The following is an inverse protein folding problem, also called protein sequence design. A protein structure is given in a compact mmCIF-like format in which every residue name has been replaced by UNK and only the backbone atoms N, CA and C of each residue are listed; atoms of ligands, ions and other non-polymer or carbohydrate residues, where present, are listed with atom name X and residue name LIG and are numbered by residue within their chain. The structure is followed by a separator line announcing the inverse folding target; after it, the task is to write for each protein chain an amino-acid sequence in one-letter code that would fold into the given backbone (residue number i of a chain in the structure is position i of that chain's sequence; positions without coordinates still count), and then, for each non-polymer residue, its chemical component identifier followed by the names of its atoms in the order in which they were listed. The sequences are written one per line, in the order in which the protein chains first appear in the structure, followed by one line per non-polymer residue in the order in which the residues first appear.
data_IF_319711058955
#
_entry.id   IF_319711058955
#
_cell.length_a   1.000
_cell.length_b   1.000
_cell.length_c   1.000
_cell.angle_alpha   90.00
_cell.angle_beta   90.00
_cell.angle_gamma   90.00
#
_symmetry.space_group_name_H-M   'P 1'
#
loop_
_entity.id
_entity.type
_entity.pdbx_description
1 polymer ?
#
# COMPACT_ATOMS: atom_id res chain seq x y z
N UNK A 1 48.75 27.17 -68.80
CA UNK A 1 49.67 26.57 -67.58
C UNK A 1 50.55 27.61 -67.18
N UNK A 2 50.64 27.43 -65.33
CA UNK A 2 51.63 27.69 -64.51
C UNK A 2 50.98 27.68 -62.96
N UNK A 3 50.87 26.90 -62.30
CA UNK A 3 50.81 27.22 -60.94
C UNK A 3 51.95 27.73 -60.25
N UNK A 4 51.10 28.44 -59.15
CA UNK A 4 51.95 29.30 -58.07
C UNK A 4 51.76 28.94 -56.71
N UNK A 5 53.04 28.43 -56.10
CA UNK A 5 52.74 27.68 -55.28
C UNK A 5 53.17 28.80 -53.76
N UNK A 6 52.27 28.99 -52.95
CA UNK A 6 52.46 29.55 -51.76
C UNK A 6 52.38 29.16 -50.83
N UNK A 7 53.40 29.61 -49.85
CA UNK A 7 53.88 28.60 -48.84
C UNK A 7 53.03 29.52 -47.02
N UNK A 8 52.20 29.19 -46.76
CA UNK A 8 51.96 29.79 -45.84
C UNK A 8 51.62 28.58 -44.47
N UNK A 9 52.88 29.12 -43.75
CA UNK A 9 53.51 28.34 -41.92
C UNK A 9 51.96 28.40 -41.63
N UNK A 10 51.74 27.15 -40.88
CA UNK A 10 50.53 27.37 -39.60
C UNK A 10 51.57 26.77 -38.63
N UNK A 11 51.13 27.81 -37.67
CA UNK A 11 51.58 28.12 -36.18
C UNK A 11 51.34 27.13 -35.45
N UNK A 12 51.40 26.23 -35.10
CA UNK A 12 50.54 24.80 -33.89
C UNK A 12 50.70 25.86 -32.51
N UNK A 13 49.83 26.01 -32.27
CA UNK A 13 50.16 26.80 -30.63
C UNK A 13 49.63 25.03 -29.50
N UNK A 14 50.42 25.09 -28.62
CA UNK A 14 50.27 23.96 -28.08
C UNK A 14 49.63 24.72 -26.59
N UNK A 15 48.12 23.91 -26.39
CA UNK A 15 47.41 24.44 -25.67
C UNK A 15 47.86 23.35 -24.28
N UNK A 16 48.25 23.63 -23.06
CA UNK A 16 48.69 22.96 -21.77
C UNK A 16 47.42 23.06 -21.44
N UNK A 17 46.63 21.81 -20.94
CA UNK A 17 45.67 21.52 -20.42
C UNK A 17 46.45 20.93 -19.00
N UNK A 18 45.71 21.77 -18.03
CA UNK A 18 46.30 21.09 -16.79
C UNK A 18 45.46 20.33 -15.86
N UNK A 19 45.71 19.09 -15.93
CA UNK A 19 44.57 18.13 -15.10
C UNK A 19 44.48 18.20 -13.89
N UNK A 20 43.20 18.21 -13.82
CA UNK A 20 42.26 18.20 -12.61
C UNK A 20 42.48 17.10 -11.52
N UNK A 21 42.87 16.55 -10.60
CA UNK A 21 42.98 15.17 -10.68
C UNK A 21 41.25 14.49 -10.85
N UNK A 22 41.18 13.41 -11.05
CA UNK A 22 39.51 13.06 -11.07
C UNK A 22 39.35 12.66 -9.88
N UNK A 23 38.21 13.42 -9.49
CA UNK A 23 37.35 12.85 -8.21
C UNK A 23 37.08 11.05 -8.28
N UNK A 24 37.09 10.46 -7.15
CA UNK A 24 37.25 8.99 -7.36
C UNK A 24 35.72 9.00 -7.68
N UNK A 25 35.15 8.30 -8.45
CA UNK A 25 33.43 8.20 -8.81
C UNK A 25 33.06 7.07 -7.46
N UNK A 26 32.57 7.68 -6.49
CA UNK A 26 32.05 7.21 -5.10
C UNK A 26 31.01 5.97 -6.22
N UNK A 27 31.46 4.32 -5.26
CA UNK A 27 31.18 3.63 -5.77
C UNK A 27 29.97 3.58 -5.10
N UNK A 28 28.81 2.85 -6.11
CA UNK A 28 27.45 2.64 -5.78
C UNK A 28 26.98 2.12 -4.23
N UNK A 29 26.20 2.24 -3.34
CA UNK A 29 26.24 1.78 -2.52
C UNK A 29 25.76 0.24 -2.62
N UNK A 30 26.54 -0.94 -2.15
CA UNK A 30 25.97 -2.37 -2.37
C UNK A 30 24.36 -1.87 -2.76
N UNK A 31 23.51 -3.04 -3.59
CA UNK A 31 22.60 -3.33 -3.72
C UNK A 31 21.67 -3.71 -1.78
N UNK A 32 20.54 -3.34 -1.31
CA UNK A 32 20.05 -3.90 -0.33
C UNK A 32 19.93 -5.54 -0.26
N UNK A 33 20.35 -5.85 0.92
CA UNK A 33 20.22 -7.70 0.60
C UNK A 33 18.71 -7.78 0.02
N UNK A 34 18.51 -9.09 -0.93
CA UNK A 34 17.24 -9.46 -1.12
C UNK A 34 16.30 -10.22 0.43
N UNK A 35 14.93 -8.96 0.34
CA UNK A 35 13.97 -9.51 1.06
C UNK A 35 13.73 -11.21 1.13
N UNK A 36 13.89 -11.44 2.70
CA UNK A 36 13.31 -13.00 2.20
C UNK A 36 11.86 -12.96 2.28
N UNK A 37 11.78 -14.91 1.83
CA UNK A 37 10.38 -14.77 1.79
C UNK A 37 9.98 -15.34 0.29
N UNK A 38 8.58 -15.58 -0.40
CA UNK A 38 8.64 -16.27 -0.98
C UNK A 38 8.83 -15.27 -2.82
N UNK A 39 9.09 -15.60 -3.51
CA UNK A 39 8.95 -14.90 -5.31
C UNK A 39 7.01 -14.23 -4.94
N UNK A 40 7.10 -13.01 -5.43
CA UNK A 40 5.81 -12.45 -5.82
C UNK A 40 5.34 -13.54 -7.36
N UNK A 41 5.93 -13.64 -8.44
CA UNK A 41 6.11 -14.37 -9.59
C UNK A 41 5.41 -16.17 -9.15
N UNK A 42 5.90 -16.34 -7.62
CA UNK A 42 5.41 -17.88 -7.51
C UNK A 42 3.99 -17.96 -6.66
N UNK A 43 3.48 -16.77 -6.18
CA UNK A 43 2.32 -17.31 -5.68
C UNK A 43 1.16 -17.36 -6.64
N UNK A 44 0.09 -18.47 -6.17
CA UNK A 44 -1.19 -18.39 -6.72
C UNK A 44 -2.08 -18.81 -5.60
N UNK A 45 -3.15 -18.98 -6.51
CA UNK A 45 -4.35 -19.22 -5.50
C UNK A 45 -4.80 -20.93 -4.52
N UNK A 46 -3.61 -21.40 -5.15
CA UNK A 46 -3.37 -22.58 -4.83
C UNK A 46 -1.98 -22.53 -3.69
N UNK A 47 -1.22 -22.27 -3.54
CA UNK A 47 -0.20 -22.09 -2.48
C UNK A 47 0.01 -20.91 -1.57
N UNK A 48 -0.73 -19.92 -2.04
CA UNK A 48 -0.29 -18.50 -1.33
C UNK A 48 -0.81 -18.76 0.11
N UNK A 49 -2.06 -19.21 0.76
CA UNK A 49 -2.39 -19.73 2.08
C UNK A 49 -1.13 -20.30 2.56
N UNK A 50 -0.79 -21.44 1.86
CA UNK A 50 0.69 -22.08 2.55
C UNK A 50 2.02 -21.59 3.21
N UNK A 51 2.41 -20.97 1.89
CA UNK A 51 3.45 -19.61 1.69
C UNK A 51 3.48 -18.78 2.76
N UNK A 52 2.45 -17.75 2.80
CA UNK A 52 2.16 -16.47 3.40
C UNK A 52 2.07 -17.05 4.84
N UNK A 53 1.33 -18.12 5.39
CA UNK A 53 1.47 -18.23 6.49
C UNK A 53 2.66 -18.81 6.98
N UNK A 54 3.86 -19.43 6.34
CA UNK A 54 5.17 -20.22 6.76
C UNK A 54 5.54 -18.48 6.78
N UNK A 55 5.94 -17.62 5.95
CA UNK A 55 6.19 -16.55 5.59
C UNK A 55 6.22 -15.89 6.89
N UNK A 56 4.84 -15.42 7.58
CA UNK A 56 4.42 -14.72 8.27
C UNK A 56 5.39 -15.27 9.88
N UNK A 57 5.45 -16.49 10.09
CA UNK A 57 5.63 -17.40 10.96
C UNK A 57 7.10 -17.38 11.16
N UNK A 58 8.18 -17.09 9.99
CA UNK A 58 9.36 -16.87 10.25
C UNK A 58 9.80 -15.09 9.92
N UNK A 59 8.74 -14.31 9.44
CA UNK A 59 9.49 -13.23 9.93
C UNK A 59 8.20 -12.04 10.65
N UNK A 60 7.67 -11.74 11.18
CA UNK A 60 6.45 -11.35 11.85
C UNK A 60 7.12 -10.00 12.25
N UNK A 61 6.20 -9.29 11.96
CA UNK A 61 6.28 -7.93 12.92
C UNK A 61 4.36 -7.54 13.53
N UNK A 62 3.99 -6.55 14.16
CA UNK A 62 3.02 -6.24 14.69
C UNK A 62 2.35 -4.59 14.15
N UNK A 63 3.56 -4.54 13.83
CA UNK A 63 3.02 -2.68 12.69
C UNK A 63 3.94 -2.26 11.70
N UNK A 64 3.33 -1.49 10.93
CA UNK A 64 3.96 -0.81 9.95
C UNK A 64 3.67 0.89 9.90
N UNK A 65 4.73 1.13 9.08
CA UNK A 65 3.78 3.00 9.21
C UNK A 65 3.63 3.49 7.46
N UNK A 66 2.62 3.65 7.58
CA UNK A 66 2.55 4.34 6.00
C UNK A 66 2.88 6.04 6.08
N UNK A 67 3.47 6.09 4.94
CA UNK A 67 4.00 7.61 4.80
C UNK A 67 3.24 7.39 3.71
N UNK A 68 2.72 9.10 3.71
CA UNK A 68 2.55 10.22 2.58
C UNK A 68 3.05 11.23 2.64
N UNK A 69 2.53 12.34 1.60
CA UNK A 69 2.85 13.36 1.55
C UNK A 69 2.37 14.15 2.04
N UNK A 70 0.82 13.80 2.85
CA UNK A 70 0.07 14.30 4.14
C UNK A 70 -0.03 13.42 5.37
N UNK A 71 1.32 13.27 5.82
CA UNK A 71 1.83 12.48 6.83
C UNK A 71 1.79 11.28 6.92
N UNK A 72 2.54 10.76 8.23
CA UNK A 72 2.20 9.53 8.66
C UNK A 72 1.55 8.45 8.86
N UNK A 73 0.70 7.55 8.83
CA UNK A 73 0.06 6.73 9.88
C UNK A 73 0.68 5.38 10.32
N UNK A 74 0.66 5.34 11.63
CA UNK A 74 0.93 3.73 12.64
C UNK A 74 -0.04 2.83 12.28
N UNK A 75 0.24 1.89 11.86
CA UNK A 75 -1.10 0.73 11.56
C UNK A 75 -0.37 -0.13 12.73
N UNK A 76 -1.38 -1.02 13.58
CA UNK A 76 -1.07 -1.82 14.04
C UNK A 76 -1.85 -3.35 13.46
N UNK A 77 -1.14 -4.31 12.76
CA UNK A 77 -1.36 -5.60 12.40
C UNK A 77 -1.95 -6.75 13.25
N UNK A 78 -3.16 -7.55 13.17
CA UNK A 78 -3.99 -8.22 13.74
C UNK A 78 -3.08 -9.55 13.77
N UNK A 79 -2.83 -10.84 14.88
CA UNK A 79 -2.24 -11.83 14.54
C UNK A 79 -3.38 -12.98 14.15
N UNK A 80 -4.75 -12.91 14.38
CA UNK A 80 -5.70 -13.61 14.14
C UNK A 80 -6.12 -13.78 13.21
N UNK A 81 -5.54 -13.41 12.03
CA UNK A 81 -5.82 -13.16 10.35
C UNK A 81 -4.37 -13.55 10.12
N UNK A 82 -3.87 -14.37 10.01
CA UNK A 82 -2.56 -14.39 9.41
C UNK A 82 -2.26 -14.38 8.26
N UNK A 83 -2.88 -14.85 7.95
CA UNK A 83 -2.68 -15.00 5.77
C UNK A 83 -2.26 -13.59 5.04
N UNK A 84 -3.60 -12.30 5.29
CA UNK A 84 -3.43 -11.14 5.11
C UNK A 84 -2.40 -10.62 5.72
N UNK A 85 -2.43 -10.59 7.00
CA UNK A 85 -1.03 -9.85 8.19
C UNK A 85 0.18 -10.25 7.11
N UNK A 86 0.72 -11.80 6.67
CA UNK A 86 1.69 -11.97 6.17
C UNK A 86 1.74 -11.43 4.78
N UNK A 87 0.51 -11.35 3.42
CA UNK A 87 0.91 -10.95 3.14
C UNK A 87 1.09 -9.51 2.49
N UNK A 88 0.42 -8.64 3.09
CA UNK A 88 0.70 -7.07 3.64
C UNK A 88 1.99 -7.01 3.80
N UNK A 89 3.02 -7.79 5.12
CA UNK A 89 4.07 -7.52 5.36
C UNK A 89 5.05 -7.70 4.47
N UNK A 90 4.49 -8.96 3.36
CA UNK A 90 5.74 -9.52 2.36
C UNK A 90 5.21 -8.29 0.97
N UNK A 91 4.35 -8.10 1.07
CA UNK A 91 4.37 -6.87 -0.14
C UNK A 91 5.15 -5.67 0.64
N UNK A 92 5.08 -5.05 2.03
CA UNK A 92 5.33 -3.79 1.90
C UNK A 92 6.92 -4.16 1.94
N UNK A 93 7.64 -5.25 2.54
CA UNK A 93 9.29 -5.49 2.61
C UNK A 93 9.36 -5.67 1.40
N UNK A 94 9.03 -6.17 0.49
CA UNK A 94 9.29 -6.18 -1.10
C UNK A 94 9.23 -5.09 -1.64
N UNK A 95 8.80 -3.59 -1.20
CA UNK A 95 8.67 -2.69 -1.76
C UNK A 95 7.21 -2.35 -3.12
N UNK A 96 6.46 -3.19 -2.42
CA UNK A 96 4.89 -3.14 -3.91
C UNK A 96 4.40 -2.15 -3.42
N UNK A 97 3.97 -1.56 -1.88
CA UNK A 97 3.22 -0.75 -2.37
C UNK A 97 4.04 0.78 -2.04
N UNK A 98 5.31 0.74 -1.89
CA UNK A 98 6.37 1.71 -2.82
C UNK A 98 5.70 2.50 -3.99
N UNK A 99 5.45 1.61 -4.71
CA UNK A 99 5.38 2.01 -5.97
C UNK A 99 3.52 2.02 -6.40
N UNK A 100 2.80 2.42 -5.13
CA UNK A 100 0.95 2.65 -5.02
C UNK A 100 1.16 3.46 -5.10
N UNK A 101 -0.09 4.21 -4.74
CA UNK A 101 -1.20 5.50 -4.35
C UNK A 101 -2.66 5.16 -4.15
N UNK A 102 -2.78 6.11 -3.09
CA UNK A 102 -4.34 5.81 -2.35
C UNK A 102 -5.19 5.93 -3.63
N UNK A 103 -5.49 5.29 -4.90
CA UNK A 103 -5.92 5.25 -6.03
C UNK A 103 -7.86 5.49 -6.26
N UNK A 104 -8.25 5.48 -4.79
CA UNK A 104 -9.66 5.71 -4.93
C UNK A 104 -10.01 6.04 -3.62
N UNK A 105 -10.68 7.63 -3.25
CA UNK A 105 -11.30 8.36 -2.14
C UNK A 105 -12.68 8.49 -2.26
N UNK A 106 -13.36 7.66 -0.94
CA UNK A 106 -14.83 8.35 -0.76
C UNK A 106 -14.88 8.62 0.44
N UNK A 107 -14.92 9.96 0.67
CA UNK A 107 -15.25 10.68 1.64
C UNK A 107 -16.58 10.16 2.43
N UNK A 108 -16.31 10.43 3.55
CA UNK A 108 -17.76 9.66 4.82
C UNK A 108 -17.27 8.09 4.90
N UNK A 109 -16.38 7.24 3.28
CA UNK A 109 -16.16 6.32 3.80
C UNK A 109 -14.71 5.37 3.69
N UNK A 110 -14.54 5.23 2.76
CA UNK A 110 -12.74 4.96 3.23
C UNK A 110 -11.65 5.59 1.82
N UNK A 111 -10.23 5.33 2.16
CA UNK A 111 -9.35 5.81 0.96
C UNK A 111 -8.97 4.54 0.93
N UNK A 112 -8.64 3.81 -0.55
CA UNK A 112 -7.87 2.79 -0.84
C UNK A 112 -7.07 2.94 -1.61
N UNK A 113 -6.39 1.65 -1.31
CA UNK A 113 -4.72 1.83 -2.04
C UNK A 113 -4.47 0.60 -2.25
N UNK A 114 -3.02 0.26 -3.08
CA UNK A 114 -2.80 -0.56 -3.60
C UNK A 114 -2.55 -1.34 -5.06
N UNK A 115 -2.27 -0.38 -5.33
CA UNK A 115 -2.72 -0.13 -7.15
C UNK A 115 -1.69 1.27 -7.73
N UNK A 116 -1.44 1.06 -8.64
CA UNK A 116 -0.95 2.54 -9.82
C UNK A 116 -0.72 1.89 -11.20
N UNK A 117 -0.96 2.91 -11.80
CA UNK A 117 -0.51 2.45 -13.33
C UNK A 117 0.74 2.39 -14.18
N UNK A 118 1.93 2.80 -13.24
CA UNK A 118 3.33 2.81 -12.95
C UNK A 118 4.27 1.91 -12.52
N UNK A 119 3.28 0.96 -11.99
CA UNK A 119 3.91 -0.13 -10.80
C UNK A 119 4.83 -0.69 -11.71
N UNK A 120 6.36 -1.23 -11.50
CA UNK A 120 7.27 -1.92 -11.95
C UNK A 120 7.69 -3.15 -11.24
N UNK A 121 7.55 -3.27 -10.05
CA UNK A 121 7.07 -4.64 -9.35
C UNK A 121 6.37 -5.33 -9.29
N UNK A 122 6.55 -6.77 -10.37
CA UNK A 122 5.49 -7.58 -10.40
C UNK A 122 5.32 -8.36 -9.83
N UNK A 123 4.08 -8.93 -9.43
CA UNK A 123 2.83 -9.43 -8.66
C UNK A 123 2.10 -10.58 -9.99
N UNK A 124 2.17 -12.00 -9.05
CA UNK A 124 1.34 -12.66 -9.84
C UNK A 124 -0.29 -12.34 -9.34
N UNK A 125 -1.24 -12.38 -10.22
CA UNK A 125 -2.66 -12.59 -9.51
C UNK A 125 -2.62 -13.34 -8.45
N UNK A 126 -3.01 -13.34 -7.37
CA UNK A 126 -3.40 -14.63 -6.63
C UNK A 126 -4.62 -13.92 -5.41
N UNK A 127 -5.43 -14.54 -5.22
CA UNK A 127 -6.52 -14.12 -4.02
C UNK A 127 -6.21 -14.54 -2.52
N UNK A 128 -6.58 -14.24 -1.24
CA UNK A 128 -6.52 -14.64 -0.32
C UNK A 128 -8.61 -14.89 0.15
N UNK A 129 -8.27 -16.26 0.75
CA UNK A 129 -9.22 -16.73 1.59
C UNK A 129 -9.78 -15.72 2.57
N UNK A 130 -11.08 -15.36 2.53
CA UNK A 130 -11.44 -14.25 3.76
C UNK A 130 -10.84 -14.89 5.42
N UNK A 131 -10.56 -13.70 6.16
CA UNK A 131 -10.36 -14.69 7.36
C UNK A 131 -10.93 -13.64 8.32
N UNK A 132 -12.67 -13.57 8.36
CA UNK A 132 -13.24 -12.78 9.16
C UNK A 132 -13.50 -13.24 10.44
N UNK A 133 -12.85 -12.10 11.60
CA UNK A 133 -13.27 -11.93 13.05
C UNK A 133 -14.18 -11.25 13.35
N UNK A 134 -15.27 -11.64 14.56
CA UNK A 134 -16.15 -10.80 14.63
C UNK A 134 -15.52 -9.51 15.19
N UNK A 135 -14.52 -9.69 15.87
CA UNK A 135 -14.29 -8.50 16.54
C UNK A 135 -13.55 -7.35 16.14
N UNK A 136 -12.71 -7.84 14.52
CA UNK A 136 -12.35 -6.77 14.13
C UNK A 136 -13.58 -6.60 12.60
N UNK A 137 -14.20 -5.46 13.53
CA UNK A 137 -15.16 -4.62 12.26
C UNK A 137 -14.57 -2.97 12.39
N UNK A 138 -15.26 -2.54 11.22
CA UNK A 138 -15.36 -1.59 10.07
C UNK A 138 -15.07 -0.22 11.21
N UNK A 139 -14.86 -0.07 12.10
CA UNK A 139 -14.48 0.85 12.67
C UNK A 139 -13.80 2.48 12.07
N UNK A 140 -13.56 3.53 12.09
CA UNK A 140 -12.76 4.24 11.49
C UNK A 140 -11.23 3.94 12.15
N UNK A 141 -10.35 4.06 11.25
CA UNK A 141 -9.12 3.69 10.80
C UNK A 141 -8.75 2.22 10.84
N UNK A 142 -10.01 1.29 10.67
CA UNK A 142 -9.61 -0.28 10.14
C UNK A 142 -8.98 -0.21 9.09
N UNK A 143 -8.20 -1.39 8.88
CA UNK A 143 -7.27 -1.59 7.57
C UNK A 143 -7.82 -3.04 7.15
N UNK A 144 -8.36 -2.67 6.14
CA UNK A 144 -9.14 -3.86 5.26
C UNK A 144 -8.88 -4.31 4.00
N UNK A 145 -8.60 -5.67 3.60
CA UNK A 145 -8.82 -5.99 2.17
C UNK A 145 -9.70 -5.79 1.09
N UNK A 146 -9.56 -5.17 0.42
CA UNK A 146 -10.81 -4.87 -0.90
C UNK A 146 -11.00 -6.39 -1.46
N UNK A 147 -11.58 -6.94 -2.85
CA UNK A 147 -12.57 -7.54 -3.23
C UNK A 147 -13.48 -7.34 -4.00
N UNK A 148 -13.40 -8.12 -5.10
CA UNK A 148 -14.22 -8.28 -6.16
C UNK A 148 -16.13 -8.67 -5.80
N UNK A 149 -16.81 -8.23 -6.60
CA UNK A 149 -18.10 -8.44 -6.01
C UNK A 149 -18.76 -10.04 -6.44
N UNK A 150 -19.86 -10.19 -4.94
CA UNK A 150 -19.72 -11.21 -4.70
C UNK A 150 -20.78 -12.44 -6.05
N UNK A 151 -21.61 -11.53 -7.01
CA UNK A 151 -21.69 -12.28 -8.12
C UNK A 151 -20.81 -12.99 -9.00
N UNK A 152 -19.59 -12.89 -8.65
CA UNK A 152 -18.46 -13.22 -9.38
C UNK A 152 -17.29 -13.48 -8.26
N UNK A 153 -17.49 -13.63 -6.91
CA UNK A 153 -16.53 -13.94 -5.92
C UNK A 153 -17.74 -14.82 -4.55
N UNK A 154 -18.34 -15.34 -5.36
CA UNK A 154 -19.19 -15.94 -4.05
C UNK A 154 -18.12 -16.84 -3.06
N UNK A 155 -17.12 -16.93 -2.66
CA UNK A 155 -15.93 -17.45 -2.38
C UNK A 155 -15.19 -15.90 -1.20
N UNK A 156 -16.14 -14.49 -1.95
CA UNK A 156 -15.47 -13.42 -0.64
C UNK A 156 -13.77 -13.41 -0.96
N UNK A 157 -13.17 -14.24 -1.80
CA UNK A 157 -11.35 -14.18 -1.58
C UNK A 157 -10.99 -12.46 -1.95
N UNK A 158 -10.70 -12.09 -1.16
CA UNK A 158 -9.75 -10.43 -1.25
C UNK A 158 -8.88 -10.87 -2.67
N UNK A 159 -8.38 -9.22 -2.68
CA UNK A 159 -7.34 -8.96 -3.55
C UNK A 159 -6.00 -9.20 -2.91
N UNK A 160 -4.75 -9.29 -3.18
CA UNK A 160 -3.60 -9.65 -3.06
C UNK A 160 -2.96 -8.26 -2.84
N UNK A 161 -3.31 -7.33 -3.24
CA UNK A 161 -2.87 -5.76 -3.03
C UNK A 161 -3.55 -4.98 -2.83
N UNK A 162 -4.68 -4.82 -3.12
CA UNK A 162 -5.82 -3.31 -3.06
C UNK A 162 -6.70 -3.63 -1.91
N UNK A 163 -6.24 -2.54 -0.59
CA UNK A 163 -6.44 -2.37 0.74
C UNK A 163 -7.26 -1.28 0.90
N UNK A 164 -7.56 -0.94 2.02
CA UNK A 164 -8.47 0.31 1.99
C UNK A 164 -8.14 0.64 3.78
N UNK A 165 -8.29 2.00 4.12
CA UNK A 165 -8.34 2.60 5.38
C UNK A 165 -9.76 2.96 5.06
N UNK A 166 -10.54 2.99 6.73
CA UNK A 166 -12.03 3.26 7.03
C UNK A 166 -12.10 4.79 7.49
N UNK A 167 -12.55 5.61 6.64
CA UNK A 167 -12.65 6.99 6.90
C UNK A 167 -13.87 7.00 8.31
N UNK A 168 -15.11 6.58 7.71
CA UNK A 168 -16.66 6.10 7.89
C UNK A 168 -16.89 7.23 9.05
N UNK A 169 -18.17 7.29 9.04
CA UNK A 169 -19.02 8.45 9.71
C UNK A 169 -19.75 8.00 11.31
N UNK A 170 -19.92 9.08 11.53
CA UNK A 170 -20.29 8.71 12.98
C UNK A 170 -22.24 7.83 12.56
N UNK A 171 -22.35 6.90 13.44
CA UNK A 171 -23.81 6.60 13.04
C UNK A 171 -24.19 6.59 14.26
N UNK A 172 -25.66 6.69 14.35
CA UNK A 172 -26.34 5.98 15.56
C UNK A 172 -26.81 4.72 15.87
N UNK A 173 -26.75 3.78 17.06
CA UNK A 173 -26.97 2.57 17.00
C UNK A 173 -27.95 1.84 16.12
N UNK A 174 -29.01 2.72 15.76
CA UNK A 174 -30.33 1.94 15.02
C UNK A 174 -29.50 2.03 13.86
N UNK A 175 -28.68 3.08 12.98
CA UNK A 175 -28.37 3.23 11.94
C UNK A 175 -27.33 2.33 11.75
N UNK A 176 -26.22 2.25 12.37
CA UNK A 176 -25.14 0.85 12.16
C UNK A 176 -25.56 -0.17 12.39
N UNK A 177 -26.50 -0.65 13.10
CA UNK A 177 -27.61 -1.89 13.31
C UNK A 177 -27.87 -2.25 11.64
N UNK A 178 -28.74 -1.11 11.38
CA UNK A 178 -29.49 -1.59 10.04
C UNK A 178 -28.56 -1.55 8.55
N UNK A 179 -27.04 -0.89 8.67
CA UNK A 179 -25.94 -1.22 7.37
C UNK A 179 -25.86 -2.40 7.87
N UNK A 180 -25.24 -3.14 9.00
CA UNK A 180 -24.45 -4.07 9.37
C UNK A 180 -24.80 -5.28 8.48
N UNK A 181 -24.04 -6.47 7.94
CA UNK A 181 -24.54 -6.82 7.63
C UNK A 181 -24.48 -8.35 8.93
N UNK A 182 -25.00 -7.88 9.77
CA UNK A 182 -24.54 -8.83 10.98
C UNK A 182 -25.14 -8.38 12.35
N UNK A 183 -25.34 -9.07 13.05
CA UNK A 183 -25.38 -8.44 14.46
C UNK A 183 -24.56 -7.78 15.24
N UNK A 184 -24.76 -6.64 15.54
CA UNK A 184 -23.91 -5.93 16.35
C UNK A 184 -24.03 -5.87 17.96
N UNK A 185 -22.49 -5.99 19.18
CA UNK A 185 -22.78 -6.12 20.21
C UNK A 185 -22.98 -4.36 20.46
N UNK A 186 -23.18 -3.97 21.61
CA UNK A 186 -23.47 -2.80 22.22
C UNK A 186 -22.80 -1.80 22.27
N UNK A 187 -20.69 -2.50 22.40
CA UNK A 187 -19.88 -1.67 22.19
C UNK A 187 -19.40 -1.40 20.98
N UNK A 188 -20.01 -2.29 19.75
CA UNK A 188 -19.27 -2.11 18.62
C UNK A 188 -20.33 -1.22 18.39
N UNK A 189 -21.61 -1.15 18.54
CA UNK A 189 -22.73 0.10 18.20
C UNK A 189 -22.22 1.34 18.79
N UNK A 190 -21.75 1.78 20.08
CA UNK A 190 -21.51 2.99 20.83
C UNK A 190 -20.00 2.97 20.48
N UNK A 191 -18.59 2.31 19.75
CA UNK A 191 -17.71 2.64 18.49
C UNK A 191 -18.21 2.99 17.46
N UNK A 192 -19.04 2.85 16.68
CA UNK A 192 -19.64 3.34 15.34
C UNK A 192 -20.40 4.98 15.75
N UNK A 193 -20.91 4.66 16.95
CA UNK A 193 -21.91 6.61 17.45
C UNK A 193 -20.38 7.48 17.91
N UNK A 194 -19.64 7.27 18.39
CA UNK A 194 -18.27 7.99 19.11
C UNK A 194 -17.69 8.18 18.07
N UNK A 195 -16.91 6.94 17.25
CA UNK A 195 -15.84 7.21 16.23
C UNK A 195 -16.21 7.38 14.70
N UNK A 196 -17.21 6.43 14.28
CA UNK A 196 -17.63 6.00 13.21
C UNK A 196 -17.10 4.96 12.23
N UNK A 197 -17.41 4.89 11.35
CA UNK A 197 -16.72 3.81 10.50
C UNK A 197 -17.68 3.65 9.62
N UNK A 198 -17.39 1.77 9.28
CA UNK A 198 -18.08 1.28 7.80
C UNK A 198 -19.25 -0.23 7.83
N UNK A 199 -19.97 -0.06 9.01
CA UNK A 199 -20.76 -1.35 8.99
C UNK A 199 -21.27 -2.21 7.72
N UNK A 200 -21.35 -1.83 6.77
CA UNK A 200 -22.08 -2.37 5.41
C UNK A 200 -20.81 -3.13 4.79
N UNK A 201 -19.79 -2.95 5.53
CA UNK A 201 -18.47 -4.21 5.34
C UNK A 201 -18.39 -5.12 6.18
N UNK A 202 -18.78 -5.31 7.77
CA UNK A 202 -19.16 -5.93 8.24
C UNK A 202 -19.60 -7.67 8.12
N UNK A 203 -18.97 -8.18 8.44
CA UNK A 203 -18.70 -9.76 8.04
C UNK A 203 -18.54 -10.23 6.33
N UNK A 204 -18.51 -9.70 6.02
CA UNK A 204 -18.30 -9.70 4.39
C UNK A 204 -16.94 -9.11 3.83
N UNK A 205 -15.86 -8.75 4.90
CA UNK A 205 -14.43 -8.40 4.44
C UNK A 205 -13.48 -8.49 5.24
N UNK A 206 -12.31 -9.27 5.07
CA UNK A 206 -10.98 -8.96 6.12
C UNK A 206 -10.95 -7.70 6.71
N UNK A 207 -10.99 -7.40 7.90
CA UNK A 207 -10.09 -6.50 8.44
C UNK A 207 -8.77 -6.94 9.22
N UNK A 208 -8.06 -6.73 8.65
CA UNK A 208 -6.36 -6.72 9.37
C UNK A 208 -5.52 -6.25 9.89
N UNK A 209 -6.18 -5.14 10.48
CA UNK A 209 -4.93 -4.25 11.33
C UNK A 209 -5.94 -2.83 11.25
N UNK A 210 -5.29 -1.93 12.21
CA UNK A 210 -6.27 -0.70 12.20
C UNK A 210 -4.70 0.50 12.30
N UNK A 211 -5.02 1.78 12.23
CA UNK A 211 -4.73 2.91 12.23
C UNK A 211 -4.62 3.32 13.66
N UNK A 212 -3.22 3.11 14.37
CA UNK A 212 -3.35 3.69 15.75
C UNK A 212 -3.10 4.82 16.15
N UNK A 213 -2.27 5.62 15.16
CA UNK A 213 -1.34 7.01 15.24
C UNK A 213 -1.70 7.68 13.87
N UNK A 214 -2.06 8.81 13.63
CA UNK A 214 -2.44 9.53 12.22
C UNK A 214 -3.47 9.47 11.80
N UNK A 215 -4.67 9.41 12.70
CA UNK A 215 -6.01 9.44 12.01
C UNK A 215 -6.20 10.72 11.36
N UNK A 216 -6.12 11.68 11.61
CA UNK A 216 -6.13 12.85 10.93
C UNK A 216 -5.83 13.04 9.57
N UNK A 217 -4.70 12.28 8.82
CA UNK A 217 -4.16 11.83 7.81
C UNK A 217 -4.94 10.83 6.81
N UNK A 218 -5.74 10.51 7.25
CA UNK A 218 -7.31 9.85 6.30
C UNK A 218 -8.12 10.87 6.13
N UNK A 219 -8.37 11.93 6.97
CA UNK A 219 -9.19 13.15 6.90
C UNK A 219 -8.53 13.64 5.99
N UNK A 220 -7.02 14.35 5.93
CA UNK A 220 -6.26 14.80 4.87
C UNK A 220 -6.20 14.40 3.35
N UNK A 221 -6.18 13.02 3.44
CA UNK A 221 -6.30 12.29 2.23
C UNK A 221 -7.72 12.14 1.27
N UNK A 222 -8.77 12.30 2.46
CA UNK A 222 -10.16 12.10 1.71
C UNK A 222 -10.80 13.36 1.89
N UNK A 223 -10.09 14.54 2.16
CA UNK A 223 -10.24 15.80 1.30
C UNK A 223 -9.50 16.06 0.35
N UNK A 224 -8.88 15.48 -0.46
CA UNK A 224 -8.19 15.73 -1.58
C UNK A 224 -9.06 15.62 -2.80
N UNK A 225 -9.16 16.60 -3.88
CA UNK A 225 -10.01 16.59 -4.80
C UNK A 225 -9.92 15.42 -6.09
N UNK A 226 -10.97 15.07 -6.36
CA UNK A 226 -11.20 14.16 -6.67
C UNK A 226 -11.32 13.78 -8.21
N UNK A 227 -10.99 13.04 -8.96
CA UNK A 227 -11.45 12.52 -10.68
C UNK A 227 -13.14 12.05 -10.40
N UNK A 228 -14.19 11.63 -11.44
CA UNK A 228 -14.94 11.35 -11.56
C UNK A 228 -14.80 9.69 -11.43
N UNK A 229 -13.97 9.14 -11.47
CA UNK A 229 -13.33 7.80 -11.04
C UNK A 229 -12.87 7.73 -9.47
N UNK A 230 -13.01 9.24 -9.21
CA UNK A 230 -12.60 8.93 -7.35
C UNK A 230 -11.13 8.76 -7.15
N UNK A 231 -10.58 8.63 -8.28
CA UNK A 231 -9.30 9.10 -7.68
C UNK A 231 -8.15 10.36 -7.39
N UNK A 232 -7.73 10.58 -6.66
CA UNK A 232 -6.84 12.04 -6.36
C UNK A 232 -6.79 12.37 -7.14
N UNK A 233 -6.50 13.58 -7.79
CA UNK A 233 -6.44 14.89 -8.95
C UNK A 233 -4.69 14.49 -9.15
N UNK A 234 -4.30 15.04 -7.84
CA UNK A 234 -2.78 14.88 -7.07
C UNK A 234 -2.43 13.58 -6.43
N UNK A 235 -2.07 12.29 -6.78
CA UNK A 235 -1.61 11.35 -6.21
C UNK A 235 -1.18 11.34 -5.32
N UNK A 236 -1.53 10.47 -4.05
CA UNK A 236 -0.94 10.22 -2.59
C UNK A 236 0.23 8.66 -2.84
N UNK A 237 0.84 8.91 -2.96
CA UNK A 237 1.96 8.15 -2.92
C UNK A 237 2.25 7.15 -2.13
N UNK A 238 2.27 6.11 -1.44
CA UNK A 238 2.19 5.00 -0.60
C UNK A 238 3.43 4.76 -0.13
N UNK A 239 4.05 4.69 1.06
CA UNK A 239 5.22 4.00 1.16
C UNK A 239 5.34 3.60 2.26
N UNK A 240 5.61 1.72 2.51
CA UNK A 240 5.35 1.19 4.04
C UNK A 240 6.34 0.65 4.63
N UNK A 241 6.88 1.06 5.97
CA UNK A 241 7.83 0.43 6.40
C UNK A 241 7.15 -0.57 7.48
N UNK A 242 8.01 -1.58 7.66
CA UNK A 242 7.69 -2.17 8.63
C UNK A 242 9.01 -2.35 9.57
N UNK A 243 7.94 -2.02 11.13
CA UNK A 243 8.32 -1.97 12.51
C UNK A 243 9.12 -3.30 12.73
N UNK A 244 10.06 -3.13 13.37
CA UNK A 244 10.92 -4.79 14.16
C UNK A 244 10.14 -4.80 15.51
#
# INVERSE_FOLDING_TARGET
MKASLLFSLLLAGLLASCGQPEKPAATAPAPPPPVPGPSLSALTDTNATALLTQYGREFPASEVIVHTRLGDMRVKLYDDVPVHKANFLLLARKGVFDETVFNRVVKGFAIQGGRSDHRTIRINRYHLPPEIVPQHFHKRGALGMARYDDDQNPGKLSSNSDFYIVQGEKLTPAQSAAMAGRPLTPAQQQVYATQGGAPSLDGKYTVFGEVVEGLDVIDKIAAEPVGTDKWPKKDVEIKVEVLK
#
